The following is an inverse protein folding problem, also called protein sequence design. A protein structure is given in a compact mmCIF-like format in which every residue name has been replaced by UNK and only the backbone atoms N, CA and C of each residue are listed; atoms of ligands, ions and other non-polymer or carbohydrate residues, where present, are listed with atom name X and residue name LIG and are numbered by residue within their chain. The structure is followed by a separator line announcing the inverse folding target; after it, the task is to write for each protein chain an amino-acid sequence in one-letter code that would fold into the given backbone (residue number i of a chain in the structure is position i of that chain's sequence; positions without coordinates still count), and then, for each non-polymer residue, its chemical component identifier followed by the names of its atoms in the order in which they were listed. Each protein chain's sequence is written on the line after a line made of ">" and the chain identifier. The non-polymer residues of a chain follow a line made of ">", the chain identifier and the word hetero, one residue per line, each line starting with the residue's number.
data_IF_908971250154
#
_entry.id   IF_908971250154
#
_cell.length_a   1.000
_cell.length_b   1.000
_cell.length_c   1.000
_cell.angle_alpha   90.00
_cell.angle_beta   90.00
_cell.angle_gamma   90.00
#
_symmetry.space_group_name_H-M   'P 1'
#
loop_
_entity.id
_entity.type
_entity.pdbx_description
1 polymer ?
#
# COMPACT_ATOMS: atom_id res chain seq x y z
N UNK A 1 -9.78 -2.57 11.97
CA UNK A 1 -9.33 -3.17 10.73
C UNK A 1 -10.01 -4.37 11.36
N UNK A 2 -10.25 -5.65 12.35
CA UNK A 2 -10.85 -6.64 12.65
C UNK A 2 -12.26 -6.64 11.85
N UNK A 3 -13.04 -5.69 12.03
CA UNK A 3 -13.92 -5.70 11.73
C UNK A 3 -13.93 -4.99 10.04
N UNK A 4 -13.23 -4.51 9.85
CA UNK A 4 -13.08 -4.44 8.29
C UNK A 4 -12.54 -5.80 7.37
N UNK A 5 -12.03 -6.30 7.68
CA UNK A 5 -11.35 -7.32 7.21
C UNK A 5 -12.52 -8.71 7.56
N UNK A 6 -13.30 -8.51 8.67
CA UNK A 6 -14.53 -9.48 8.70
C UNK A 6 -16.03 -8.92 8.26
N UNK A 7 -15.93 -7.58 8.45
CA UNK A 7 -17.14 -6.94 7.05
C UNK A 7 -16.95 -6.70 5.75
N UNK A 8 -15.91 -7.79 5.31
CA UNK A 8 -15.37 -8.13 3.46
C UNK A 8 -15.88 -9.17 3.76
N UNK A 9 -17.56 -9.14 3.74
CA UNK A 9 -18.20 -10.66 3.43
C UNK A 9 -17.33 -11.09 1.90
N UNK A 10 -16.59 -11.89 1.93
CA UNK A 10 -16.23 -12.35 1.18
C UNK A 10 -16.30 -13.49 -0.01
N UNK A 11 -17.76 -13.79 0.71
CA UNK A 11 -18.79 -14.86 0.05
C UNK A 11 -19.94 -14.27 -0.97
N UNK A 12 -19.86 -12.62 -0.46
CA UNK A 12 -20.99 -11.51 -1.18
C UNK A 12 -20.43 -10.28 -1.99
N UNK A 13 -20.91 -10.49 -3.31
CA UNK A 13 -20.64 -9.28 -4.00
C UNK A 13 -21.16 -8.28 -3.65
N UNK A 14 -20.58 -7.16 -3.66
CA UNK A 14 -21.01 -5.54 -3.68
C UNK A 14 -21.36 -4.72 -1.99
N UNK A 15 -19.78 -4.49 -1.66
CA UNK A 15 -20.22 -3.18 -0.84
C UNK A 15 -19.91 -1.90 -1.17
N UNK A 16 -21.30 -1.22 -1.54
CA UNK A 16 -20.86 0.15 -1.88
C UNK A 16 -20.25 1.22 -1.18
N UNK A 17 -19.27 1.02 -1.42
CA UNK A 17 -18.47 2.82 -1.14
C UNK A 17 -18.91 3.19 -2.18
N UNK A 18 -18.65 4.44 -1.79
CA UNK A 18 -19.61 4.94 -2.86
C UNK A 18 -17.96 5.72 -3.89
N UNK A 19 -17.93 5.04 -4.98
CA UNK A 19 -16.90 5.27 -5.72
C UNK A 19 -15.38 4.52 -5.48
N UNK A 20 -15.91 3.39 -6.11
CA UNK A 20 -14.96 2.36 -6.73
C UNK A 20 -14.26 1.02 -6.31
N UNK A 21 -15.03 0.16 -6.08
CA UNK A 21 -14.85 -1.64 -6.41
C UNK A 21 -14.46 -2.51 -6.71
N UNK A 22 -13.23 -3.48 -6.13
CA UNK A 22 -12.50 -4.37 -6.54
C UNK A 22 -13.05 -5.87 -6.02
N UNK A 23 -12.99 -6.64 -7.08
CA UNK A 23 -13.64 -8.40 -6.98
C UNK A 23 -12.40 -8.52 -6.27
N UNK A 24 -12.68 -9.69 -5.54
CA UNK A 24 -11.66 -10.66 -4.89
C UNK A 24 -12.49 -12.13 -4.83
N UNK A 25 -11.75 -12.75 -5.39
CA UNK A 25 -12.14 -14.53 -5.07
C UNK A 25 -12.09 -15.45 -4.13
N UNK A 26 -13.23 -16.37 -3.59
CA UNK A 26 -13.34 -16.99 -2.48
C UNK A 26 -11.99 -17.31 -1.91
N UNK A 27 -12.07 -17.24 -0.43
CA UNK A 27 -11.10 -18.43 0.49
C UNK A 27 -11.51 -18.81 1.65
N UNK A 28 -11.60 -19.81 1.33
CA UNK A 28 -11.55 -20.95 2.65
C UNK A 28 -10.09 -21.52 3.19
N UNK A 29 -9.54 -21.78 4.26
CA UNK A 29 -8.74 -22.39 4.56
C UNK A 29 -7.19 -21.42 4.94
N UNK A 30 -7.24 -20.37 5.04
CA UNK A 30 -5.67 -19.90 5.64
C UNK A 30 -4.93 -20.12 6.73
N UNK A 31 -4.28 -20.89 6.19
CA UNK A 31 -2.65 -21.50 7.18
C UNK A 31 -1.76 -20.20 6.50
N UNK A 32 -1.74 -19.66 7.97
CA UNK A 32 -0.60 -18.68 7.75
C UNK A 32 0.46 -18.42 6.24
N UNK A 33 -0.22 -18.58 5.28
CA UNK A 33 0.64 -18.33 4.03
C UNK A 33 1.13 -16.31 4.02
N UNK A 34 2.44 -16.64 3.93
CA UNK A 34 2.93 -15.27 3.55
C UNK A 34 2.76 -14.86 2.62
N UNK A 35 1.82 -13.23 2.36
CA UNK A 35 1.05 -12.87 1.62
C UNK A 35 1.76 -12.60 -0.11
N UNK A 36 3.28 -12.73 0.25
CA UNK A 36 3.88 -12.42 -1.03
C UNK A 36 5.28 -13.69 -1.13
N UNK A 37 5.65 -13.79 -2.61
CA UNK A 37 6.85 -14.18 -2.59
C UNK A 37 7.64 -12.95 -2.50
N UNK A 38 8.89 -13.00 -2.43
CA UNK A 38 10.02 -11.95 -1.46
C UNK A 38 11.32 -12.53 -3.47
N UNK A 39 10.52 -11.60 -4.28
CA UNK A 39 11.58 -11.64 -5.43
C UNK A 39 12.76 -10.86 -4.99
N UNK A 40 13.74 -11.73 -4.68
CA UNK A 40 15.20 -10.45 -5.08
C UNK A 40 15.48 -10.12 -6.66
N UNK A 41 14.76 -8.90 -6.63
CA UNK A 41 15.00 -8.14 -7.74
C UNK A 41 16.37 -7.62 -7.60
N UNK A 42 17.02 -7.22 -8.44
CA UNK A 42 18.57 -6.66 -8.86
C UNK A 42 17.76 -4.95 -8.50
N UNK A 43 18.90 -4.34 -7.71
CA UNK A 43 18.29 -2.77 -7.06
C UNK A 43 19.58 -2.59 -7.90
N UNK A 44 19.11 -1.38 -8.75
CA UNK A 44 19.52 0.09 -9.37
C UNK A 44 20.68 0.73 -8.28
N UNK A 45 22.05 1.03 -8.76
CA UNK A 45 22.92 2.34 -8.11
C UNK A 45 21.79 3.27 -8.18
N UNK A 46 20.85 3.95 -8.53
CA UNK A 46 19.68 4.82 -8.27
C UNK A 46 19.09 4.19 -7.66
N UNK A 47 18.55 3.26 -7.11
CA UNK A 47 17.17 2.69 -6.35
C UNK A 47 18.12 2.78 -5.03
N UNK A 48 19.12 2.38 -5.00
CA UNK A 48 19.91 2.24 -3.25
C UNK A 48 20.39 3.26 -3.07
N UNK A 49 21.01 4.21 -3.70
CA UNK A 49 21.02 5.88 -3.27
C UNK A 49 19.76 6.55 -3.04
N UNK A 50 18.65 5.96 -3.60
CA UNK A 50 16.93 6.58 -2.90
C UNK A 50 16.75 6.05 -1.93
N UNK A 51 17.28 4.76 -1.46
CA UNK A 51 16.84 4.08 -0.21
C UNK A 51 17.71 4.37 0.86
N UNK A 52 19.24 4.37 0.93
CA UNK A 52 19.80 5.06 1.96
C UNK A 52 19.38 6.73 2.17
N UNK A 53 19.32 7.40 1.21
CA UNK A 53 18.89 9.01 1.42
C UNK A 53 17.64 9.48 1.73
N UNK A 54 16.83 8.59 1.44
CA UNK A 54 15.20 9.42 1.31
C UNK A 54 14.04 8.37 2.20
N UNK A 55 15.22 7.18 2.80
CA UNK A 55 14.49 6.55 3.76
C UNK A 55 13.42 7.05 4.56
N UNK A 56 14.16 7.51 5.78
CA UNK A 56 13.55 8.34 6.42
C UNK A 56 12.26 9.73 6.09
N UNK A 57 12.65 9.79 4.85
CA UNK A 57 11.69 10.79 4.63
C UNK A 57 10.11 10.39 4.31
N UNK A 58 10.34 9.42 3.45
CA UNK A 58 9.05 8.35 2.77
C UNK A 58 8.21 7.37 3.47
N UNK A 59 9.80 6.87 3.89
CA UNK A 59 9.02 5.26 4.49
C UNK A 59 9.02 5.63 5.89
N UNK A 60 7.31 4.88 6.12
CA UNK A 60 6.81 4.93 7.43
C UNK A 60 7.40 3.28 8.01
N UNK A 61 8.23 3.68 9.61
CA UNK A 61 8.13 2.61 10.02
C UNK A 61 6.70 2.69 11.07
N UNK A 62 5.66 1.87 10.78
CA UNK A 62 4.22 2.02 11.68
C UNK A 62 4.40 0.93 13.18
N UNK A 63 3.38 1.97 13.59
CA UNK A 63 3.19 1.31 14.88
C UNK A 63 1.91 1.25 15.27
N UNK A 64 1.09 0.78 16.94
CA UNK A 64 -0.49 0.64 16.80
C UNK A 64 -0.95 1.85 16.37
N UNK A 65 -1.96 2.13 16.21
CA UNK A 65 -3.02 3.06 16.04
C UNK A 65 -2.08 4.15 15.31
N UNK A 66 -1.60 4.00 14.03
CA UNK A 66 -0.74 5.18 12.97
C UNK A 66 -1.92 6.06 12.65
N UNK A 67 -1.47 7.60 13.50
CA UNK A 67 -2.36 8.32 12.71
C UNK A 67 -2.33 9.21 11.60
N UNK A 68 -2.79 8.65 10.41
CA UNK A 68 -2.07 9.28 9.59
C UNK A 68 -2.49 10.80 8.90
N UNK A 69 -3.05 11.36 9.82
CA UNK A 69 -2.99 13.02 10.07
C UNK A 69 -2.04 13.53 10.15
N UNK A 70 -1.16 13.10 11.53
CA UNK A 70 -0.21 13.46 12.29
C UNK A 70 0.99 12.99 11.42
N UNK A 71 0.78 12.14 10.08
CA UNK A 71 2.08 11.18 9.45
C UNK A 71 2.14 12.04 8.17
N UNK A 72 0.80 12.63 8.04
CA UNK A 72 1.35 14.00 6.75
C UNK A 72 1.34 15.51 7.55
N UNK A 73 1.01 15.45 8.34
CA UNK A 73 0.85 16.91 9.42
C UNK A 73 -0.40 17.28 8.97
N UNK A 74 -1.47 16.91 8.15
CA UNK A 74 -2.67 17.50 7.90
C UNK A 74 -3.46 16.59 7.70
N UNK A 75 -5.17 17.05 7.77
CA UNK A 75 -5.83 16.46 7.47
C UNK A 75 -6.95 16.48 5.59
N UNK A 76 -6.45 15.07 5.35
CA UNK A 76 -6.51 15.31 3.98
C UNK A 76 -7.21 13.99 3.61
N UNK A 77 -8.02 13.88 2.13
CA UNK A 77 -8.35 12.31 2.08
C UNK A 77 -7.43 11.47 1.85
N UNK A 78 -7.17 9.95 2.42
CA UNK A 78 -6.46 9.03 2.82
C UNK A 78 -6.41 8.07 1.79
N UNK A 79 -5.62 8.09 0.77
CA UNK A 79 -5.71 6.99 -0.30
C UNK A 79 -4.63 5.84 -0.17
N UNK A 80 -5.05 4.22 0.13
CA UNK A 80 -3.69 3.21 0.24
C UNK A 80 -4.08 2.85 -1.04
N UNK A 81 -2.40 2.65 -1.83
CA UNK A 81 -2.34 1.64 -2.77
C UNK A 81 -1.78 0.60 -2.12
N UNK A 82 -2.35 -0.66 -2.33
CA UNK A 82 -1.59 -2.29 -2.15
C UNK A 82 -0.88 -2.96 -3.26
N UNK A 83 0.38 -3.17 -2.74
CA UNK A 83 0.98 -3.64 -3.82
C UNK A 83 1.63 -2.62 -5.24
N UNK A 84 2.42 -1.92 -5.07
CA UNK A 84 2.31 -0.85 -5.90
C UNK A 84 3.12 -0.70 -7.16
N UNK A 85 3.75 -1.51 -6.67
CA UNK A 85 5.14 -2.52 -7.76
C UNK A 85 6.51 -1.42 -7.83
N UNK A 86 5.76 -0.51 -9.28
CA UNK A 86 7.07 0.23 -9.41
C UNK A 86 6.43 1.98 -9.19
N UNK A 87 5.12 1.81 -8.83
CA UNK A 87 4.51 3.07 -8.25
C UNK A 87 4.00 4.01 -9.14
N UNK A 88 3.62 3.79 -10.15
CA UNK A 88 3.41 4.65 -11.71
C UNK A 88 2.08 5.52 -11.11
N UNK A 89 0.81 4.32 -10.73
CA UNK A 89 -0.33 4.68 -10.15
C UNK A 89 -0.30 5.76 -9.14
N UNK A 90 0.51 5.46 -8.43
CA UNK A 90 0.24 6.59 -6.97
C UNK A 90 1.12 7.70 -6.76
N UNK A 91 2.45 7.33 -7.90
CA UNK A 91 2.82 8.63 -8.46
C UNK A 91 1.95 9.91 -9.19
N UNK A 92 1.65 9.00 -9.95
CA UNK A 92 0.43 9.91 -10.79
C UNK A 92 -0.69 10.56 -9.95
N UNK A 93 -1.12 9.61 -9.60
CA UNK A 93 -2.56 10.40 -8.42
C UNK A 93 -1.76 11.58 -7.03
N UNK A 94 -0.56 11.11 -6.66
CA UNK A 94 -0.10 12.25 -5.46
C UNK A 94 0.32 13.04 -6.80
N UNK A 95 0.68 13.33 -7.57
CA UNK A 95 0.90 14.56 -8.88
C UNK A 95 -0.44 15.10 -8.58
N UNK A 96 -1.30 14.71 -9.60
CA UNK A 96 -2.40 15.09 -10.27
C UNK A 96 -3.44 15.43 -9.33
N UNK A 97 -3.25 15.47 -7.72
CA UNK A 97 -4.32 15.52 -6.32
C UNK A 97 -3.41 15.82 -5.56
N UNK A 98 -2.96 17.09 -5.05
CA UNK A 98 -2.00 17.38 -4.30
C UNK A 98 -2.95 17.69 -3.00
N UNK A 99 -4.08 17.88 -3.05
CA UNK A 99 -4.81 18.11 -1.86
C UNK A 99 -5.27 16.71 -0.97
N UNK A 100 -4.73 15.45 -1.66
CA UNK A 100 -4.76 14.03 -1.17
C UNK A 100 -3.86 13.56 -0.63
N UNK A 101 -3.78 12.73 0.29
CA UNK A 101 -2.82 11.81 1.01
C UNK A 101 -2.69 10.45 0.30
N UNK A 102 -1.39 10.04 -0.09
CA UNK A 102 -1.03 8.77 -0.82
C UNK A 102 -0.01 7.32 0.27
N UNK A 103 -0.64 6.76 0.57
CA UNK A 103 0.08 5.86 0.95
C UNK A 103 0.66 4.57 0.21
N UNK A 104 1.37 4.12 0.18
CA UNK A 104 1.88 3.12 -0.99
C UNK A 104 2.39 2.24 0.48
N UNK A 105 2.08 1.12 0.05
CA UNK A 105 2.60 -0.49 0.83
C UNK A 105 3.22 -1.36 -0.59
N UNK A 106 4.67 -1.76 -0.32
CA UNK A 106 5.00 -2.65 -1.50
C UNK A 106 6.31 -3.47 -0.37
N UNK A 107 6.23 -4.74 -0.55
CA UNK A 107 7.48 -5.60 -0.04
C UNK A 107 8.51 -5.81 -0.85
N UNK A 108 8.74 -5.18 -2.15
CA UNK A 108 10.00 -4.99 -3.29
C UNK A 108 10.75 -4.25 -2.98
N UNK A 109 11.96 -4.20 -2.51
CA UNK A 109 12.69 -2.79 -2.52
C UNK A 109 13.47 -2.28 -3.71
N UNK A 110 13.00 -2.99 -5.18
CA UNK A 110 13.75 -2.15 -6.20
C UNK A 110 12.55 -1.19 -6.33
N UNK A 111 11.39 -1.49 -6.07
CA UNK A 111 10.09 -0.59 -6.61
C UNK A 111 9.85 0.40 -5.68
N UNK A 112 10.42 0.04 -3.83
CA UNK A 112 10.48 1.34 -3.15
C UNK A 112 11.00 1.97 -3.37
N UNK A 113 12.44 1.49 -4.24
CA UNK A 113 13.77 2.59 -4.05
C UNK A 113 13.61 3.19 -5.65
N UNK A 114 12.71 3.13 -6.23
CA UNK A 114 11.99 3.68 -7.29
C UNK A 114 11.12 4.75 -7.20
N UNK A 115 10.07 4.74 -6.32
CA UNK A 115 9.03 5.38 -5.71
C UNK A 115 9.60 6.58 -4.53
N UNK A 116 10.86 6.15 -4.25
CA UNK A 116 11.08 7.56 -3.46
C UNK A 116 12.43 8.28 -4.08
N UNK A 117 13.18 7.54 -5.38
CA UNK A 117 13.54 8.31 -6.26
C UNK A 117 12.67 9.46 -6.68
N UNK A 118 11.37 8.94 -7.28
CA UNK A 118 10.58 9.26 -8.53
C UNK A 118 9.72 10.98 -7.72
N UNK A 119 9.23 10.57 -6.07
CA UNK A 119 8.71 10.88 -5.70
C UNK A 119 9.59 12.65 -5.19
N UNK A 120 10.74 12.45 -5.17
CA UNK A 120 11.82 13.29 -4.38
C UNK A 120 12.05 14.30 -6.02
N UNK A 121 12.09 13.91 -7.16
CA UNK A 121 12.43 14.59 -8.47
C UNK A 121 11.17 15.09 -8.60
N UNK A 122 9.76 14.94 -8.45
CA UNK A 122 8.57 15.32 -8.59
C UNK A 122 7.98 16.17 -7.14
N UNK A 123 8.66 16.25 -6.41
CA UNK A 123 8.75 17.55 -5.21
C UNK A 123 7.29 17.13 -4.43
N UNK A 124 7.15 15.65 -4.61
CA UNK A 124 5.93 15.38 -3.69
C UNK A 124 6.16 15.29 -2.29
N UNK A 125 5.00 15.41 -1.78
CA UNK A 125 4.92 15.98 0.01
C UNK A 125 3.62 14.72 0.46
N UNK A 126 2.59 14.74 -0.59
CA UNK A 126 1.78 13.96 -0.14
C UNK A 126 1.91 12.68 -0.06
N UNK A 127 3.03 12.15 -0.42
CA UNK A 127 3.18 10.67 -0.71
C UNK A 127 4.05 9.87 0.82
N UNK A 128 3.61 8.71 0.95
CA UNK A 128 4.06 8.07 2.33
C UNK A 128 4.50 6.07 2.04
N UNK A 129 5.47 5.79 2.03
CA UNK A 129 5.40 4.31 1.61
C UNK A 129 5.55 3.58 3.01
N UNK A 130 4.91 2.25 2.55
CA UNK A 130 5.16 1.09 4.39
C UNK A 130 6.05 0.15 3.43
N UNK A 131 6.91 -0.82 4.28
CA UNK A 131 8.05 -1.65 3.57
C UNK A 131 7.44 -3.01 4.26
N UNK A 132 6.61 -3.22 4.55
CA UNK A 132 5.80 -4.49 4.92
C UNK A 132 4.49 -5.41 4.26
N UNK A 133 4.49 -6.12 4.72
CA UNK A 133 3.27 -6.82 4.18
C UNK A 133 1.89 -6.40 4.81
N UNK A 134 1.22 -6.65 3.72
CA UNK A 134 -0.42 -5.31 3.71
C UNK A 134 -1.04 -6.18 5.00
N UNK A 135 -1.27 -7.10 4.65
CA UNK A 135 -2.50 -7.95 6.09
C UNK A 135 -1.28 -7.43 6.70
N UNK A 136 -0.50 -7.71 7.40
CA UNK A 136 0.42 -7.21 9.16
C UNK A 136 0.11 -6.05 9.37
N UNK A 137 -0.24 -5.22 8.45
CA UNK A 137 -0.19 -3.18 8.03
C UNK A 137 -1.64 -3.68 8.38
N UNK A 138 -2.32 -3.96 7.79
CA UNK A 138 -3.75 -3.83 7.91
C UNK A 138 -4.50 -4.00 9.32
N UNK A 139 -4.24 -5.15 9.35
CA UNK A 139 -4.42 -6.15 10.71
C UNK A 139 -3.96 -5.20 12.12
N UNK A 140 -2.71 -4.67 12.32
CA UNK A 140 -2.13 -3.92 13.25
C UNK A 140 -2.31 -3.01 13.60
N UNK A 141 -2.03 -2.03 12.17
CA UNK A 141 -1.71 -0.32 12.46
C UNK A 141 -2.61 0.57 12.42
N UNK A 142 -3.52 0.28 11.46
CA UNK A 142 -4.90 1.11 10.71
C UNK A 142 -5.85 1.06 11.89
N UNK A 143 -6.31 2.38 12.39
CA UNK A 143 -7.82 2.18 12.99
C UNK A 143 -8.69 1.99 11.74
N UNK A 144 -10.15 1.84 12.65
CA UNK A 144 -11.29 1.72 11.23
C UNK A 144 -11.97 3.07 11.52
N UNK A 145 -12.22 3.11 10.02
CA UNK A 145 -12.20 4.20 9.03
C UNK A 145 -11.22 5.50 8.89
N UNK A 146 -9.84 4.83 9.36
CA UNK A 146 -8.41 5.87 8.96
C UNK A 146 -8.25 5.70 7.33
N UNK A 147 -9.08 5.32 6.49
CA UNK A 147 -8.70 5.33 5.14
C UNK A 147 -10.09 5.58 4.53
N UNK A 148 -9.60 6.92 3.57
CA UNK A 148 -11.23 6.84 2.50
C UNK A 148 -11.25 5.86 1.53
N UNK A 149 -9.86 5.47 0.91
CA UNK A 149 -10.03 4.99 -0.23
C UNK A 149 -8.83 3.45 -0.45
N UNK A 150 -8.74 2.80 -0.97
CA UNK A 150 -8.02 1.44 -0.80
C UNK A 150 -7.88 0.88 -2.63
N UNK A 151 -6.55 0.93 -3.01
CA UNK A 151 -6.45 0.43 -4.54
C UNK A 151 -5.65 -0.93 -4.35
N UNK A 152 -5.89 -1.86 -5.10
CA UNK A 152 -5.50 -2.97 -5.47
C UNK A 152 -5.36 -2.96 -6.78
N UNK A 153 -4.46 -2.83 -7.59
CA UNK A 153 -4.43 -2.58 -9.43
C UNK A 153 -4.19 -4.08 -10.00
N UNK A 154 -3.32 -4.59 -9.13
CA UNK A 154 -2.62 -5.93 -10.15
C UNK A 154 -1.99 -7.15 -8.64
N UNK A 155 -3.22 -7.64 -8.32
CA UNK A 155 -3.31 -8.57 -7.31
C UNK A 155 -2.24 -9.68 -7.74
N UNK A 156 -1.09 -10.16 -7.56
CA UNK A 156 -0.39 -11.32 -8.21
C UNK A 156 -1.57 -12.85 -8.06
N UNK A 157 -1.16 -13.25 -9.55
CA UNK A 157 -2.40 -14.18 -9.49
C UNK A 157 -2.00 -14.92 -9.00
N UNK A 158 -2.70 -15.82 -7.87
CA UNK A 158 -2.78 -17.46 -7.26
C UNK A 158 -2.14 -18.53 -7.85
N UNK A 159 -1.15 -19.21 -7.58
CA UNK A 159 -0.74 -19.94 -7.78
C UNK A 159 -1.60 -21.15 -7.72
N UNK A 160 -2.39 -21.36 -9.23
CA UNK A 160 -3.14 -22.80 -9.89
C UNK A 160 -2.38 -23.29 -9.13
N UNK A 161 -3.69 -24.34 -7.95
CA UNK A 161 -2.70 -25.48 -7.67
C UNK A 161 -2.75 -26.53 -8.92
N UNK A 162 -1.76 -27.28 -9.31
CA UNK A 162 -1.31 -28.29 -9.98
C UNK A 162 -2.36 -29.61 -9.70
N UNK A 163 -3.14 -29.45 -10.75
CA UNK A 163 -4.11 -30.87 -10.33
C UNK A 163 -3.09 -32.51 -10.44
#
# INVERSE_FOLDING_TARGET
>A
VRDFLSSIDFNRNLLNFTNSLIIMPEFENLRSIRSFVRRNGRITPAQQRALDTLWARYVVEPHENLDLNQLFGRTATKHLEIGFGKGEALLAMALAHPENDYLGIEVHLPGVGHVLNEAEKLGLSNVRVICIDAVEVLEKYFSDNSLDCVYIFFPDPWHKARH
#
